data_IF_009615107812
#
_entry.id   IF_009615107812
#
_cell.length_a   1.000
_cell.length_b   1.000
_cell.length_c   1.000
_cell.angle_alpha   90.00
_cell.angle_beta   90.00
_cell.angle_gamma   90.00
#
_symmetry.space_group_name_H-M   'P 1'
#
loop_
_entity.id
_entity.type
_entity.pdbx_description
1 polymer ?
#
# COMPACT_ATOMS: atom_id res chain seq x y z
N UNK A 1 23.79 2.48 17.26
CA UNK A 1 25.46 2.37 17.82
C UNK A 1 25.45 2.44 19.44
N UNK A 2 26.02 1.29 20.10
CA UNK A 2 26.83 1.75 21.71
C UNK A 2 28.07 2.26 21.68
N UNK A 3 28.05 3.72 21.94
CA UNK A 3 29.14 4.47 21.95
C UNK A 3 29.32 4.17 23.29
N UNK A 4 30.81 3.05 23.20
CA UNK A 4 31.61 3.17 24.42
C UNK A 4 32.30 3.78 24.53
N UNK A 5 32.63 4.51 26.01
CA UNK A 5 33.81 5.95 26.40
C UNK A 5 34.25 4.93 27.63
N UNK A 6 35.75 5.06 27.59
CA UNK A 6 36.25 5.25 29.08
C UNK A 6 37.73 5.88 29.31
N UNK A 7 37.81 6.03 30.06
CA UNK A 7 39.02 6.85 31.01
C UNK A 7 38.93 8.75 30.86
N UNK A 8 39.92 9.71 30.68
CA UNK A 8 39.56 10.75 30.76
C UNK A 8 39.46 11.92 29.61
N UNK A 9 39.25 11.30 28.59
CA UNK A 9 39.26 12.06 27.23
C UNK A 9 37.34 11.92 26.96
N UNK A 10 37.29 13.47 27.08
CA UNK A 10 35.58 13.84 26.48
C UNK A 10 35.24 13.14 25.34
N UNK A 11 34.02 12.53 25.26
CA UNK A 11 33.67 11.76 23.89
C UNK A 11 33.03 12.99 23.11
N UNK A 12 32.60 12.79 21.70
CA UNK A 12 32.54 13.76 20.87
C UNK A 12 31.45 13.88 21.43
N UNK A 13 30.03 15.17 20.87
CA UNK A 13 28.75 15.06 21.43
C UNK A 13 27.69 14.04 20.82
N UNK A 14 27.03 13.70 21.14
CA UNK A 14 26.26 12.57 20.68
C UNK A 14 24.65 13.01 20.28
N UNK A 15 24.63 12.74 18.89
CA UNK A 15 23.24 13.08 18.52
C UNK A 15 22.40 11.49 18.85
N UNK A 16 21.39 11.78 19.33
CA UNK A 16 20.26 10.52 18.97
C UNK A 16 19.54 10.51 18.03
N UNK A 17 19.46 9.00 17.52
CA UNK A 17 18.45 8.92 16.51
C UNK A 17 16.87 8.49 16.91
N UNK A 18 16.58 9.50 18.21
CA UNK A 18 15.13 8.74 18.47
C UNK A 18 14.88 10.00 19.68
N UNK A 19 13.75 10.14 20.15
CA UNK A 19 13.35 11.11 21.36
C UNK A 19 14.40 10.44 22.88
N UNK A 20 14.74 9.34 22.32
CA UNK A 20 15.17 8.65 23.64
C UNK A 20 16.56 8.23 23.56
N UNK A 21 17.52 8.29 24.73
CA UNK A 21 18.74 7.98 25.19
C UNK A 21 18.46 7.20 26.57
N UNK A 22 19.30 5.96 26.46
CA UNK A 22 20.01 5.12 27.54
C UNK A 22 21.22 5.22 27.85
N UNK A 23 21.18 5.66 29.03
CA UNK A 23 22.53 5.73 29.73
C UNK A 23 23.06 4.90 30.63
N UNK A 24 24.13 3.70 30.14
CA UNK A 24 24.06 3.06 31.41
C UNK A 24 25.72 3.52 31.55
N UNK A 25 25.98 3.14 33.37
CA UNK A 25 27.15 3.42 33.44
C UNK A 25 27.67 2.04 34.61
N UNK A 26 28.78 1.41 34.14
CA UNK A 26 29.45 0.78 35.10
C UNK A 26 30.69 0.86 35.42
N UNK A 27 30.75 0.25 36.62
CA UNK A 27 31.82 0.48 37.04
C UNK A 27 32.25 -1.13 37.68
N UNK A 28 33.62 -1.42 37.78
CA UNK A 28 34.10 -2.84 38.63
C UNK A 28 34.15 -2.62 40.31
N UNK A 29 35.17 -4.04 40.39
CA UNK A 29 35.54 -3.74 42.21
C UNK A 29 36.41 -2.60 42.68
N UNK A 30 37.48 -2.22 41.43
CA UNK A 30 38.97 -2.12 41.33
C UNK A 30 38.88 -0.36 40.96
N UNK A 31 39.97 0.87 41.41
CA UNK A 31 40.06 1.70 40.76
C UNK A 31 39.03 2.67 40.80
N UNK A 32 38.64 3.66 41.62
CA UNK A 32 38.10 4.75 41.25
C UNK A 32 38.15 6.02 40.26
N UNK A 33 37.58 6.55 40.02
CA UNK A 33 37.57 7.74 39.39
C UNK A 33 36.51 8.84 39.85
N UNK A 34 36.92 10.09 39.43
CA UNK A 34 35.91 11.47 39.84
C UNK A 34 34.79 11.48 38.96
N UNK A 35 34.68 10.83 38.43
CA UNK A 35 32.45 10.41 37.76
C UNK A 35 32.77 11.33 36.45
N UNK A 36 31.80 11.31 36.01
CA UNK A 36 31.09 12.07 35.14
C UNK A 36 30.11 13.02 35.03
N UNK A 37 29.82 14.15 34.60
CA UNK A 37 28.86 15.31 34.87
C UNK A 37 28.57 15.76 32.75
N UNK A 38 27.36 15.40 32.59
CA UNK A 38 26.69 15.69 31.63
C UNK A 38 25.49 16.12 31.48
N UNK A 39 25.51 17.00 30.31
CA UNK A 39 24.32 18.28 29.97
C UNK A 39 23.26 17.68 28.41
N UNK A 40 22.40 18.15 28.72
CA UNK A 40 21.40 17.45 27.66
C UNK A 40 20.83 19.25 27.42
N UNK A 41 20.16 19.01 25.94
CA UNK A 41 19.15 20.22 25.62
C UNK A 41 18.45 19.18 24.17
N UNK A 42 16.79 19.35 24.50
CA UNK A 42 16.01 18.90 23.10
C UNK A 42 16.08 19.94 22.04
N UNK A 43 17.09 19.00 20.96
CA UNK A 43 17.10 19.78 19.85
C UNK A 43 16.19 19.48 18.61
N UNK A 44 15.79 20.03 17.34
CA UNK A 44 14.83 19.66 16.79
C UNK A 44 16.21 19.24 14.83
N UNK A 45 15.67 18.09 14.31
CA UNK A 45 16.74 17.85 13.14
C UNK A 45 17.39 17.02 13.31
N UNK A 46 18.27 16.42 12.55
CA UNK A 46 18.66 15.29 12.60
C UNK A 46 18.59 14.44 11.51
N UNK A 47 18.87 13.15 11.38
CA UNK A 47 19.18 11.90 10.59
C UNK A 47 18.28 10.70 11.24
N UNK A 48 17.30 10.15 10.71
CA UNK A 48 16.49 8.98 11.31
C UNK A 48 16.59 7.95 9.93
N UNK A 49 17.32 6.85 11.16
CA UNK A 49 17.51 5.51 10.38
C UNK A 49 16.48 4.21 10.19
N UNK A 50 15.71 4.85 11.40
CA UNK A 50 14.34 3.57 11.84
C UNK A 50 13.37 3.52 10.91
N UNK A 51 13.08 2.55 11.35
CA UNK A 51 11.87 2.13 10.01
C UNK A 51 10.65 2.62 10.27
N UNK A 52 10.38 3.34 11.68
CA UNK A 52 9.09 4.07 12.01
C UNK A 52 9.81 4.95 12.94
N UNK A 53 8.76 5.80 13.26
CA UNK A 53 9.29 7.09 14.34
C UNK A 53 7.81 8.08 14.68
N UNK A 54 7.93 9.03 15.47
CA UNK A 54 7.31 10.24 15.52
C UNK A 54 8.31 11.34 15.54
N UNK A 55 8.33 12.40 14.91
CA UNK A 55 8.81 13.63 14.92
C UNK A 55 8.04 14.53 15.47
N UNK A 56 8.08 15.51 16.15
CA UNK A 56 7.52 16.67 16.80
C UNK A 56 8.18 17.93 16.57
N UNK A 57 7.83 19.55 16.50
CA UNK A 57 8.16 20.67 17.03
C UNK A 57 9.00 20.74 18.29
N UNK A 58 9.54 21.06 18.44
CA UNK A 58 10.18 21.71 19.49
C UNK A 58 9.59 21.98 20.70
N UNK A 59 9.54 21.53 22.00
CA UNK A 59 9.07 21.56 23.12
C UNK A 59 7.28 20.83 23.14
N UNK A 60 7.18 19.91 21.73
CA UNK A 60 5.78 19.57 22.04
C UNK A 60 5.78 18.97 22.92
N UNK A 61 4.13 18.44 23.82
CA UNK A 61 3.35 18.96 23.37
C UNK A 61 2.92 20.50 23.64
N UNK A 62 4.00 21.36 24.34
CA UNK A 62 4.15 22.76 24.11
C UNK A 62 4.48 23.55 23.08
N UNK A 63 4.28 24.80 23.71
CA UNK A 63 4.27 26.16 22.29
C UNK A 63 5.98 25.87 22.12
N UNK A 64 6.29 26.21 20.58
CA UNK A 64 7.42 26.28 20.05
C UNK A 64 7.94 27.69 20.57
N UNK A 65 9.09 27.79 20.07
CA UNK A 65 9.79 29.21 20.47
C UNK A 65 9.47 30.18 19.57
N UNK A 66 9.23 31.23 19.82
CA UNK A 66 9.21 32.33 19.40
C UNK A 66 10.19 33.09 18.89
N UNK A 67 11.29 32.61 17.84
CA UNK A 67 12.49 32.64 17.49
C UNK A 67 13.01 32.13 15.79
N UNK A 68 13.56 32.87 15.46
CA UNK A 68 14.23 32.37 13.99
C UNK A 68 14.85 31.34 14.18
N UNK A 69 14.82 29.86 13.50
CA UNK A 69 15.22 29.19 13.77
C UNK A 69 14.50 28.08 12.49
N UNK A 70 15.36 27.01 12.36
CA UNK A 70 15.23 25.90 11.47
C UNK A 70 15.40 24.45 11.46
N UNK A 71 14.76 23.55 11.47
CA UNK A 71 15.24 22.33 11.68
C UNK A 71 14.74 21.41 11.20
N UNK A 72 16.20 20.61 10.08
CA UNK A 72 15.89 20.20 9.07
C UNK A 72 15.93 18.60 9.87
N UNK A 73 15.24 17.87 9.64
CA UNK A 73 15.24 16.45 9.23
C UNK A 73 15.56 15.44 8.33
N UNK A 74 15.88 14.60 8.39
CA UNK A 74 16.34 13.50 6.82
C UNK A 74 15.87 12.08 7.43
N UNK A 75 14.91 11.48 6.91
CA UNK A 75 14.24 10.25 7.54
C UNK A 75 14.80 9.32 6.20
N UNK A 76 16.42 8.57 6.47
CA UNK A 76 16.77 8.07 5.35
C UNK A 76 17.34 6.65 6.09
N UNK A 77 15.95 5.29 5.92
CA UNK A 77 15.77 4.20 6.71
C UNK A 77 17.40 3.49 5.95
N UNK A 78 18.26 2.99 6.90
CA UNK A 78 19.13 2.43 6.73
C UNK A 78 19.02 0.83 6.22
N UNK A 79 18.70 0.48 4.94
CA UNK A 79 18.13 -0.62 3.97
C UNK A 79 19.54 -1.90 4.23
N UNK A 80 19.50 -3.27 3.41
CA UNK A 80 20.65 -3.81 3.12
C UNK A 80 20.58 -3.21 1.65
N UNK A 81 21.71 -3.94 0.60
CA UNK A 81 21.54 -3.42 -0.47
C UNK A 81 21.42 -1.91 -0.91
N UNK A 82 21.40 -1.04 -0.73
CA UNK A 82 21.10 0.35 -1.05
C UNK A 82 19.36 0.43 -1.20
N UNK A 83 18.72 -0.29 -0.85
CA UNK A 83 16.81 -0.46 -1.43
C UNK A 83 16.34 0.98 -0.69
N UNK A 84 16.21 1.71 -1.76
CA UNK A 84 15.54 2.46 -1.48
C UNK A 84 13.93 2.31 -0.63
N UNK A 85 13.55 2.40 0.30
CA UNK A 85 12.23 2.32 0.91
C UNK A 85 10.71 2.70 0.44
N UNK A 86 9.87 2.67 0.37
CA UNK A 86 8.67 3.45 0.77
C UNK A 86 8.44 3.91 1.88
N UNK A 87 8.30 5.09 1.82
CA UNK A 87 7.96 5.63 3.28
C UNK A 87 6.89 6.46 3.53
N UNK A 88 5.78 6.37 4.21
CA UNK A 88 4.42 7.16 4.62
C UNK A 88 4.52 7.92 5.75
N UNK A 89 4.13 8.78 5.27
CA UNK A 89 3.96 10.27 6.53
C UNK A 89 2.85 10.15 6.97
N UNK A 90 2.52 10.42 8.20
CA UNK A 90 0.64 10.99 8.23
C UNK A 90 1.30 12.34 9.36
N UNK A 91 0.44 13.10 9.05
CA UNK A 91 0.58 14.50 10.12
C UNK A 91 -0.98 14.27 11.00
N UNK A 92 -0.37 14.24 12.27
CA UNK A 92 -1.19 13.78 13.33
C UNK A 92 -1.73 14.70 13.86
N UNK A 93 -1.26 16.05 14.53
CA UNK A 93 -1.17 17.52 14.83
C UNK A 93 -0.66 18.41 14.18
N UNK A 94 -1.10 19.46 14.10
CA UNK A 94 -0.85 21.28 13.10
C UNK A 94 -1.52 22.04 13.99
N UNK A 95 -0.82 22.73 14.47
CA UNK A 95 -1.15 23.88 15.07
C UNK A 95 0.24 24.87 15.26
N UNK A 96 -0.35 25.85 13.53
CA UNK A 96 1.08 26.82 13.96
C UNK A 96 0.83 28.05 13.33
N UNK A 97 1.56 29.22 14.29
CA UNK A 97 1.03 30.35 14.17
C UNK A 97 1.03 31.11 12.62
N UNK A 98 -0.20 31.69 12.85
CA UNK A 98 -0.65 32.76 10.95
C UNK A 98 0.17 33.77 11.11
N UNK A 99 0.42 34.11 9.56
CA UNK A 99 1.34 35.52 9.21
C UNK A 99 0.15 36.62 9.94
N UNK A 100 0.52 36.85 11.27
CA UNK A 100 -0.71 37.92 11.57
C UNK A 100 -0.40 39.33 10.48
N UNK A 101 -1.09 39.85 9.32
CA UNK A 101 -1.38 40.69 9.16
C UNK A 101 -2.72 41.44 9.05
N UNK A 102 -2.05 42.49 9.94
CA UNK A 102 -3.91 44.03 10.25
C UNK A 102 -3.90 44.34 9.04
N UNK A 103 -4.94 43.91 8.19
CA UNK A 103 -5.44 44.87 7.83
C UNK A 103 -4.88 45.49 6.21
N UNK A 104 -4.86 44.90 5.41
CA UNK A 104 -5.26 45.53 4.28
C UNK A 104 -5.53 44.93 2.89
N UNK A 105 -6.72 45.32 2.01
CA UNK A 105 -7.48 45.01 1.15
C UNK A 105 -6.55 44.30 0.14
N UNK A 106 -6.34 42.70 0.31
CA UNK A 106 -5.74 42.01 -0.50
C UNK A 106 -7.31 41.22 -1.44
N UNK A 107 -7.35 42.00 -2.79
CA UNK A 107 -7.86 41.20 -3.50
C UNK A 107 -8.09 39.63 -3.84
N UNK A 108 -9.19 39.52 -3.98
CA UNK A 108 -9.90 38.07 -3.66
C UNK A 108 -9.11 37.05 -4.91
N UNK A 109 -8.74 37.96 -5.75
CA UNK A 109 -6.97 37.48 -6.91
C UNK A 109 -5.81 37.02 -6.06
N UNK A 110 -5.70 37.00 -4.96
CA UNK A 110 -4.17 36.67 -4.07
C UNK A 110 -4.28 36.43 -2.88
N UNK A 111 -6.09 35.94 -2.98
CA UNK A 111 -6.43 34.79 -2.34
C UNK A 111 -5.55 33.38 -2.51
N UNK A 112 -5.39 32.52 -3.75
CA UNK A 112 -4.64 31.61 -4.15
C UNK A 112 -3.58 31.61 -3.92
N UNK A 113 -2.78 32.29 -3.41
CA UNK A 113 -1.19 32.35 -3.62
C UNK A 113 -0.66 32.74 -2.52
N UNK A 114 -0.86 32.55 -1.24
CA UNK A 114 -0.40 32.78 -0.03
C UNK A 114 1.05 31.61 0.23
N UNK A 115 1.89 31.56 -0.20
CA UNK A 115 3.11 31.21 -0.02
C UNK A 115 3.26 31.31 1.71
N UNK A 116 3.22 30.18 1.96
CA UNK A 116 3.72 29.61 3.47
C UNK A 116 5.34 30.18 3.81
N UNK A 117 5.22 31.55 4.30
CA UNK A 117 6.80 32.27 3.87
C UNK A 117 7.16 32.75 5.65
N UNK A 118 6.05 32.62 6.07
CA UNK A 118 6.63 32.51 7.61
C UNK A 118 6.76 30.78 8.52
N UNK A 119 6.22 30.95 9.74
CA UNK A 119 6.20 29.65 9.77
C UNK A 119 5.53 28.64 9.03
N UNK A 120 6.15 27.31 8.43
CA UNK A 120 6.16 26.36 7.63
C UNK A 120 6.59 24.99 8.16
N UNK A 121 6.42 24.27 7.87
CA UNK A 121 6.70 22.87 7.83
C UNK A 121 6.39 22.49 6.36
N UNK A 122 7.57 22.11 5.63
CA UNK A 122 7.95 21.48 4.37
C UNK A 122 8.46 20.10 4.32
N UNK A 123 7.42 19.46 3.70
CA UNK A 123 8.27 17.85 2.79
C UNK A 123 8.78 17.83 1.59
N UNK A 124 9.95 17.56 1.35
CA UNK A 124 10.86 17.21 0.34
C UNK A 124 10.71 15.59 0.23
N UNK A 125 11.10 15.52 -1.25
CA UNK A 125 11.23 13.89 -2.35
C UNK A 125 13.08 14.35 -2.19
N UNK A 126 14.14 13.90 -1.26
CA UNK A 126 15.02 14.34 -1.29
C UNK A 126 15.61 13.70 -2.67
N UNK A 127 14.98 12.70 -3.53
CA UNK A 127 15.37 12.23 -4.70
C UNK A 127 15.34 12.60 -5.75
N UNK A 128 14.25 13.57 -5.68
CA UNK A 128 13.94 14.34 -6.72
C UNK A 128 13.82 15.70 -6.11
N UNK A 129 14.48 16.07 -5.70
CA UNK A 129 15.26 17.24 -5.09
C UNK A 129 13.54 18.55 -5.19
N UNK A 130 12.83 17.94 -4.77
CA UNK A 130 10.98 18.59 -4.57
C UNK A 130 10.08 18.58 -3.88
N UNK A 131 10.00 20.18 -3.55
CA UNK A 131 9.22 19.82 -2.31
C UNK A 131 7.57 19.43 -2.99
N UNK A 132 6.93 18.52 -1.99
CA UNK A 132 5.99 17.48 -1.64
C UNK A 132 4.78 18.54 -1.18
N UNK A 133 4.85 18.98 -0.12
CA UNK A 133 4.07 19.78 0.71
C UNK A 133 4.51 20.59 1.23
N UNK A 134 4.20 21.75 1.33
CA UNK A 134 4.19 22.99 2.40
C UNK A 134 3.05 23.61 2.91
N UNK A 135 3.13 23.22 4.53
CA UNK A 135 1.99 23.78 5.48
C UNK A 135 2.44 24.63 6.04
N UNK A 136 1.01 25.41 6.49
CA UNK A 136 1.14 26.64 7.30
C UNK A 136 -0.42 26.78 7.92
N UNK A 137 -0.57 27.81 8.94
CA UNK A 137 -1.96 27.83 9.49
C UNK A 137 -2.98 27.90 8.34
N UNK A 138 -2.89 28.91 7.48
CA UNK A 138 -3.39 29.04 6.49
C UNK A 138 -4.27 28.47 5.53
N UNK A 139 -3.03 27.28 4.83
CA UNK A 139 -3.66 26.08 3.97
C UNK A 139 -4.14 24.85 5.02
N UNK A 140 -4.23 24.80 6.34
CA UNK A 140 -4.67 23.55 6.73
C UNK A 140 -6.36 24.29 7.04
N UNK A 141 -6.59 25.31 7.13
CA UNK A 141 -8.04 25.60 7.79
C UNK A 141 -9.38 24.88 7.26
N UNK A 142 -9.30 24.37 6.08
CA UNK A 142 -10.36 23.78 5.42
C UNK A 142 -9.88 22.32 5.59
N UNK A 143 -8.96 21.26 5.78
CA UNK A 143 -8.95 20.08 5.92
C UNK A 143 -8.54 19.40 7.28
N UNK A 144 -9.48 19.02 7.75
CA UNK A 144 -9.24 17.69 9.50
C UNK A 144 -8.55 16.63 8.72
N UNK A 145 -7.09 16.79 8.90
CA UNK A 145 -6.46 16.16 8.22
C UNK A 145 -5.51 15.96 7.37
N UNK A 146 -4.47 17.02 6.98
CA UNK A 146 -3.67 16.61 5.59
C UNK A 146 -3.18 15.16 5.06
N UNK A 147 -3.74 14.72 4.28
CA UNK A 147 -3.69 13.49 3.28
C UNK A 147 -1.98 12.84 3.93
N UNK A 148 -2.44 11.59 4.29
CA UNK A 148 -0.94 10.87 3.96
C UNK A 148 0.13 10.67 3.01
N UNK A 149 1.26 11.05 3.44
CA UNK A 149 2.18 10.92 2.07
C UNK A 149 2.93 9.81 1.89
N UNK A 150 3.48 9.34 0.86
CA UNK A 150 4.13 8.12 0.20
C UNK A 150 4.71 8.85 -0.19
N UNK A 151 6.61 8.40 -0.12
CA UNK A 151 7.31 8.69 -1.28
C UNK A 151 8.58 7.33 -0.89
N UNK A 152 9.35 7.18 -2.28
CA UNK A 152 10.24 6.36 -2.50
C UNK A 152 11.84 7.12 -2.62
N UNK A 153 12.28 6.50 -1.17
CA UNK A 153 13.75 7.15 -0.64
C UNK A 153 13.36 7.83 0.67
N UNK A 154 14.83 8.69 0.49
CA UNK A 154 14.92 9.58 1.67
C UNK A 154 13.98 10.84 1.59
N UNK A 155 13.57 11.20 3.12
CA UNK A 155 12.15 12.22 2.63
C UNK A 155 13.22 13.70 3.75
N UNK A 156 12.81 14.59 3.30
CA UNK A 156 13.25 15.66 3.97
C UNK A 156 12.05 16.22 4.85
N UNK A 157 12.13 16.76 6.22
CA UNK A 157 11.25 17.20 6.45
C UNK A 157 12.09 18.77 7.36
N UNK A 158 11.61 19.84 6.77
CA UNK A 158 11.97 21.26 7.33
C UNK A 158 11.15 22.20 7.73
N UNK A 159 10.78 22.43 9.23
CA UNK A 159 10.49 23.45 9.99
C UNK A 159 10.66 24.57 9.75
N UNK A 160 10.30 25.31 9.70
CA UNK A 160 11.11 27.01 9.79
C UNK A 160 10.09 27.48 10.69
N UNK A 161 10.72 28.16 11.50
CA UNK A 161 9.79 29.31 12.41
C UNK A 161 10.89 30.85 12.63
N UNK A 162 9.67 31.87 12.58
CA UNK A 162 10.25 33.00 12.33
C UNK A 162 9.93 34.00 14.18
N UNK A 163 10.69 34.83 14.48
CA UNK A 163 10.00 35.73 15.88
C UNK A 163 8.88 36.50 15.15
N UNK A 164 7.77 36.41 15.96
CA UNK A 164 6.80 37.22 16.01
C UNK A 164 6.62 38.31 16.94
N UNK A 165 6.20 39.72 16.77
CA UNK A 165 6.42 40.95 17.26
C UNK A 165 4.73 41.20 18.22
N UNK A 166 3.95 39.90 17.73
CA UNK A 166 2.30 40.22 18.04
C UNK A 166 2.37 39.19 18.48
N UNK A 167 2.83 37.85 19.22
CA UNK A 167 2.82 36.96 19.98
C UNK A 167 3.92 37.29 21.07
N UNK A 168 3.46 37.28 22.30
CA UNK A 168 3.84 37.61 23.67
C UNK A 168 4.94 36.24 24.50
N UNK A 169 6.05 36.92 24.69
CA UNK A 169 7.37 36.12 25.34
C UNK A 169 7.92 35.12 24.47
N UNK A 170 9.03 34.15 24.75
CA UNK A 170 9.64 33.80 23.97
C UNK A 170 9.16 32.87 23.50
N UNK A 171 8.08 32.44 23.42
CA UNK A 171 7.25 31.25 22.59
C UNK A 171 6.01 31.43 21.92
N UNK A 172 6.07 31.44 20.94
CA UNK A 172 4.53 31.22 20.53
C UNK A 172 3.25 30.08 21.08
N UNK A 173 2.39 30.41 20.94
CA UNK A 173 0.84 29.80 21.55
C UNK A 173 0.39 29.35 20.84
N UNK A 174 1.18 28.15 20.34
CA UNK A 174 0.99 27.46 18.97
C UNK A 174 1.89 26.08 19.57
N UNK A 175 1.03 24.61 19.26
CA UNK A 175 2.12 23.70 19.32
C UNK A 175 2.51 22.40 18.42
N UNK A 176 2.93 23.42 17.58
CA UNK A 176 3.71 23.27 16.26
C UNK A 176 2.95 21.87 15.28
N UNK A 177 3.97 20.69 15.45
CA UNK A 177 3.10 19.63 14.68
C UNK A 177 3.70 18.17 15.12
N UNK A 178 3.29 17.18 14.92
CA UNK A 178 2.99 15.82 14.95
C UNK A 178 3.30 14.75 13.95
N UNK A 179 4.19 14.64 13.59
CA UNK A 179 4.20 13.43 12.26
C UNK A 179 4.27 11.99 12.55
N UNK A 180 4.02 11.17 12.32
CA UNK A 180 4.64 9.43 12.31
C UNK A 180 4.70 9.42 11.21
N UNK A 181 6.25 8.12 11.14
CA UNK A 181 6.21 8.12 10.00
C UNK A 181 6.67 6.41 10.10
N UNK A 182 6.27 5.90 8.96
CA UNK A 182 6.75 3.58 8.94
C UNK A 182 7.00 4.15 7.23
N UNK A 183 8.10 2.48 7.25
CA UNK A 183 8.23 2.34 5.55
C UNK A 183 6.98 0.92 5.35
N UNK A 184 6.90 1.02 3.83
CA UNK A 184 5.92 0.33 3.26
C UNK A 184 6.75 -0.55 2.54
N UNK A 185 5.84 -1.85 2.27
CA UNK A 185 6.82 -2.69 1.22
C UNK A 185 6.31 -2.60 -0.13
N UNK A 186 6.98 -2.80 -0.94
CA UNK A 186 6.79 -2.77 -2.52
C UNK A 186 7.40 -4.20 -3.12
N UNK A 187 6.11 -5.25 -3.33
CA UNK A 187 6.59 -6.17 -3.58
C UNK A 187 6.62 -7.52 -2.49
N UNK A 188 7.22 -8.38 -3.02
CA UNK A 188 7.94 -9.75 -1.92
C UNK A 188 6.83 -11.29 -1.99
N UNK A 189 7.38 -11.90 -1.13
CA UNK A 189 6.79 -13.08 -1.30
C UNK A 189 5.70 -13.33 0.03
N UNK A 190 4.71 -13.90 -0.43
CA UNK A 190 2.89 -14.26 -0.36
C UNK A 190 3.04 -15.33 0.08
N UNK A 191 3.19 -16.88 0.76
CA UNK A 191 2.65 -18.00 1.44
C UNK A 191 1.15 -17.75 1.65
N UNK A 192 0.38 -18.62 1.10
CA UNK A 192 -0.91 -18.72 1.71
C UNK A 192 -0.75 -20.36 2.34
N UNK A 193 -1.01 -20.47 3.35
CA UNK A 193 -0.75 -21.55 4.36
C UNK A 193 -2.08 -21.90 4.70
N UNK A 194 -2.04 -23.17 5.68
CA UNK A 194 -3.23 -24.15 5.64
C UNK A 194 -4.28 -23.60 6.73
N UNK A 195 -3.78 -22.80 7.32
CA UNK A 195 -4.05 -22.09 8.61
C UNK A 195 -4.40 -20.23 8.04
N UNK A 196 -3.58 -20.39 6.90
CA UNK A 196 -4.02 -18.58 6.07
C UNK A 196 -4.08 -18.86 4.44
N UNK A 197 -5.44 -19.49 4.33
CA UNK A 197 -5.57 -19.33 2.77
C UNK A 197 -6.13 -17.85 2.23
N UNK A 198 -6.02 -16.92 3.02
CA UNK A 198 -6.23 -15.82 2.21
C UNK A 198 -4.79 -14.46 2.51
N UNK A 199 -5.16 -13.71 1.47
CA UNK A 199 -4.08 -12.87 1.45
C UNK A 199 -4.68 -11.33 1.09
N UNK A 200 -4.15 -9.95 1.20
CA UNK A 200 -4.37 -8.93 0.74
C UNK A 200 -3.16 -8.51 0.21
N UNK A 201 -3.09 -7.71 -0.76
CA UNK A 201 -2.09 -6.68 -1.82
C UNK A 201 -3.10 -5.54 -1.81
N UNK A 202 -1.91 -4.34 -1.14
CA UNK A 202 -2.49 -3.26 -1.62
C UNK A 202 -1.54 -2.03 -2.39
N UNK A 203 -1.54 -1.22 -3.18
CA UNK A 203 -0.60 -0.47 -3.23
C UNK A 203 0.49 0.03 -2.36
N UNK A 204 0.87 0.64 -2.22
CA UNK A 204 1.86 1.26 -1.37
C UNK A 204 1.39 2.31 -0.95
N UNK A 205 0.80 2.32 0.67
CA UNK A 205 0.14 3.87 0.84
C UNK A 205 -1.48 3.74 0.91
N UNK A 206 -1.77 2.50 0.16
CA UNK A 206 -3.33 2.47 0.24
C UNK A 206 -4.31 2.58 1.55
N UNK A 207 -5.32 3.63 1.32
CA UNK A 207 -5.64 3.79 0.44
C UNK A 207 -5.28 5.54 -0.53
N UNK A 208 -3.89 5.37 -0.32
CA UNK A 208 -3.58 7.36 -0.64
C UNK A 208 -2.90 7.12 -1.29
N UNK A 209 -2.54 7.82 -2.65
CA UNK A 209 -2.14 7.98 -3.45
C UNK A 209 -0.51 7.36 -3.53
N UNK A 210 -0.27 6.58 -4.35
CA UNK A 210 1.05 5.54 -4.62
C UNK A 210 1.88 6.77 -4.89
N UNK A 211 3.24 6.23 -4.78
CA UNK A 211 4.40 6.94 -5.00
C UNK A 211 4.61 6.99 -6.36
N UNK A 212 5.06 7.35 -7.52
CA UNK A 212 5.85 7.22 -9.04
C UNK A 212 6.82 6.59 -8.79
N UNK A 213 7.28 6.04 -10.25
CA UNK A 213 8.12 5.15 -10.20
C UNK A 213 8.83 3.89 -9.30
N UNK A 214 7.22 3.26 -9.44
CA UNK A 214 7.44 2.16 -8.23
C UNK A 214 7.03 0.94 -9.17
N UNK A 215 7.52 -0.10 -9.30
CA UNK A 215 7.76 -1.40 -9.54
C UNK A 215 7.83 -2.76 -8.65
N UNK A 216 6.79 -2.35 -8.03
CA UNK A 216 6.55 -3.75 -6.95
C UNK A 216 6.08 -5.07 -7.81
N UNK A 217 6.61 -6.02 -7.25
CA UNK A 217 6.37 -7.74 -7.28
C UNK A 217 6.49 -8.39 -6.70
N UNK A 218 5.40 -9.06 -6.57
CA UNK A 218 4.28 -9.73 -5.39
C UNK A 218 4.92 -11.76 -5.74
N UNK A 219 5.76 -12.74 -5.21
CA UNK A 219 5.25 -13.62 -5.75
C UNK A 219 4.55 -14.28 -4.54
N UNK A 220 3.20 -15.12 -5.25
CA UNK A 220 2.23 -15.51 -4.46
C UNK A 220 2.83 -16.80 -4.30
N UNK A 221 2.39 -18.06 -3.44
CA UNK A 221 2.41 -19.11 -3.31
C UNK A 221 1.60 -20.14 -2.24
N UNK A 222 0.48 -21.42 -2.92
CA UNK A 222 -0.14 -21.59 -2.19
C UNK A 222 0.06 -23.45 -2.19
N UNK A 223 -0.94 -24.05 -1.04
CA UNK A 223 -0.35 -25.39 -1.21
C UNK A 223 -0.40 -26.20 -2.12
N UNK A 224 0.30 -27.88 -2.60
CA UNK A 224 0.17 -27.86 -3.63
C UNK A 224 -1.52 -28.45 -4.32
N UNK A 225 -2.28 -29.11 -3.34
CA UNK A 225 -3.96 -29.30 -4.05
C UNK A 225 -4.51 -27.85 -4.16
N UNK A 226 -3.61 -26.55 -3.62
CA UNK A 226 -4.85 -25.54 -4.33
C UNK A 226 -4.28 -24.77 -5.18
N UNK A 227 -5.15 -23.60 -6.17
CA UNK A 227 -4.73 -23.06 -6.93
C UNK A 227 -5.56 -21.40 -5.93
N UNK A 228 -4.59 -20.31 -6.97
CA UNK A 228 -4.76 -18.95 -6.19
C UNK A 228 -5.83 -18.12 -6.96
N UNK A 229 -6.87 -17.69 -6.09
CA UNK A 229 -7.99 -16.62 -6.98
C UNK A 229 -7.65 -15.19 -6.12
N UNK A 230 -7.47 -14.24 -7.55
CA UNK A 230 -7.55 -13.04 -6.82
C UNK A 230 -8.54 -12.31 -7.05
N UNK A 231 -8.79 -11.31 -6.74
CA UNK A 231 -9.90 -10.67 -6.99
C UNK A 231 -9.79 -9.14 -6.37
N UNK A 232 -10.03 -8.16 -7.50
CA UNK A 232 -9.67 -7.04 -6.83
C UNK A 232 -10.93 -6.07 -6.41
N UNK A 233 -10.84 -5.54 -5.26
CA UNK A 233 -11.90 -4.53 -4.47
C UNK A 233 -12.02 -3.27 -4.12
N UNK A 234 -11.00 -2.54 -5.04
CA UNK A 234 -10.90 -1.34 -5.52
C UNK A 234 -9.37 -1.30 -6.88
N UNK A 235 -9.95 -0.31 -7.41
CA UNK A 235 -8.73 -0.08 -8.73
C UNK A 235 -9.20 1.69 -8.87
N UNK A 236 -8.14 2.14 -8.14
CA UNK A 236 -8.11 3.59 -8.86
C UNK A 236 -6.36 4.11 -9.36
N UNK A 237 -6.31 3.85 -10.33
CA UNK A 237 -4.60 4.31 -10.97
C UNK A 237 -5.26 4.99 -12.53
N UNK A 238 -3.98 5.74 -12.55
CA UNK A 238 -3.89 6.30 -14.25
C UNK A 238 -4.72 5.48 -14.84
N UNK A 239 -5.74 6.37 -15.64
CA UNK A 239 -5.97 5.54 -16.99
C UNK A 239 -4.97 5.77 -17.60
N UNK A 240 -4.76 4.65 -19.31
CA UNK A 240 -4.23 5.34 -20.05
C UNK A 240 -5.21 4.40 -21.17
N UNK A 241 -5.99 5.06 -22.05
CA UNK A 241 -6.64 4.39 -22.99
C UNK A 241 -6.09 3.41 -24.09
N UNK A 242 -4.47 3.78 -23.91
CA UNK A 242 -3.56 2.86 -25.09
C UNK A 242 -3.01 1.50 -24.48
N UNK A 243 -3.86 0.49 -24.19
CA UNK A 243 -3.72 -0.57 -23.03
C UNK A 243 -2.67 -0.56 -21.66
N UNK A 244 -3.27 0.60 -20.89
CA UNK A 244 -2.72 0.37 -19.60
C UNK A 244 -1.13 0.85 -19.51
N UNK A 245 -0.60 1.73 -20.29
CA UNK A 245 0.57 2.00 -20.34
C UNK A 245 1.63 2.92 -19.70
N UNK A 246 0.70 3.47 -18.66
CA UNK A 246 1.66 4.78 -17.37
C UNK A 246 1.08 3.89 -16.22
N UNK A 247 -0.18 3.53 -15.37
CA UNK A 247 0.27 2.91 -14.19
C UNK A 247 -0.72 1.49 -14.55
N UNK A 248 -0.29 0.44 -14.01
CA UNK A 248 -0.65 -0.72 -13.87
C UNK A 248 -0.84 -2.18 -13.13
N UNK A 249 -1.61 -3.04 -12.79
CA UNK A 249 -1.34 -4.31 -12.41
C UNK A 249 -1.21 -4.92 -13.38
N UNK A 250 -0.78 -5.65 -13.23
CA UNK A 250 -0.81 -7.21 -14.32
C UNK A 250 -0.38 -8.60 -13.09
N UNK A 251 -1.09 -9.50 -13.57
CA UNK A 251 -0.83 -10.54 -12.94
C UNK A 251 -0.92 -11.87 -13.77
N UNK A 252 -0.34 -12.84 -13.24
CA UNK A 252 0.41 -13.93 -14.11
C UNK A 252 0.14 -15.09 -13.16
N UNK A 253 -0.27 -16.09 -14.05
CA UNK A 253 -0.51 -17.54 -13.78
C UNK A 253 1.19 -17.89 -13.31
N UNK A 254 1.59 -18.57 -12.56
CA UNK A 254 3.08 -19.14 -12.02
C UNK A 254 4.10 -17.95 -11.59
N UNK A 255 4.77 -18.79 -11.37
CA UNK A 255 6.08 -17.68 -10.80
C UNK A 255 6.72 -17.13 -12.67
N UNK A 256 6.66 -15.79 -12.50
CA UNK A 256 7.58 -15.41 -13.58
C UNK A 256 8.61 -14.75 -12.97
N UNK A 257 10.43 -15.34 -14.04
CA UNK A 257 11.47 -15.25 -13.91
C UNK A 257 12.09 -13.75 -14.27
N UNK A 258 11.86 -13.60 -15.60
CA UNK A 258 11.86 -12.42 -16.28
C UNK A 258 10.97 -11.14 -16.46
N UNK A 259 10.63 -9.89 -15.52
CA UNK A 259 10.08 -9.24 -16.27
C UNK A 259 10.59 -8.10 -17.09
N UNK A 260 10.98 -8.32 -18.13
CA UNK A 260 11.37 -7.84 -19.54
C UNK A 260 11.48 -5.95 -19.01
N UNK A 261 12.49 -5.25 -18.81
CA UNK A 261 12.23 -3.91 -18.69
C UNK A 261 12.41 -3.22 -20.19
N UNK A 262 12.04 -4.08 -21.16
CA UNK A 262 12.27 -3.07 -22.25
C UNK A 262 10.95 -2.38 -22.60
N UNK A 263 11.08 -1.44 -22.50
CA UNK A 263 9.87 -0.25 -23.43
C UNK A 263 9.58 -0.72 -24.85
N UNK A 264 8.98 -1.24 -25.52
CA UNK A 264 8.23 -2.11 -26.84
C UNK A 264 8.77 -1.00 -27.03
N UNK A 265 9.62 -0.50 -28.21
CA UNK A 265 9.62 -0.44 -29.87
C UNK A 265 10.17 -1.90 -30.67
N UNK A 266 8.64 -1.93 -31.26
CA UNK A 266 8.85 -3.21 -32.28
C UNK A 266 9.02 -4.53 -32.38
N UNK A 267 8.63 -5.44 -32.33
CA UNK A 267 8.97 -7.00 -32.90
C UNK A 267 9.76 -7.68 -32.35
N UNK A 268 9.47 -8.36 -31.62
CA UNK A 268 10.05 -9.41 -30.57
C UNK A 268 9.04 -10.47 -30.03
N UNK A 269 9.08 -11.92 -30.39
CA UNK A 269 7.98 -12.89 -30.19
C UNK A 269 8.34 -13.59 -29.10
N UNK A 270 8.48 -12.29 -27.98
CA UNK A 270 8.39 -13.16 -26.09
C UNK A 270 7.26 -12.77 -25.87
N UNK A 271 6.21 -13.09 -26.05
CA UNK A 271 4.79 -13.22 -25.23
C UNK A 271 4.59 -13.32 -23.83
N UNK A 272 4.51 -12.32 -23.07
CA UNK A 272 3.49 -12.35 -22.04
C UNK A 272 3.41 -13.43 -21.56
N UNK A 273 4.40 -15.08 -21.11
CA UNK A 273 3.68 -15.84 -20.71
C UNK A 273 2.58 -16.48 -19.48
N UNK A 274 1.55 -16.81 -19.56
CA UNK A 274 0.50 -16.85 -18.41
C UNK A 274 0.31 -15.31 -17.55
N UNK A 275 0.65 -14.58 -18.31
CA UNK A 275 -0.29 -12.47 -17.97
C UNK A 275 -2.30 -12.99 -18.47
N UNK A 276 -2.82 -12.88 -17.25
CA UNK A 276 -4.13 -13.33 -16.67
C UNK A 276 -4.62 -12.01 -16.91
N UNK A 277 -3.98 -10.46 -16.84
CA UNK A 277 -4.82 -9.73 -17.42
C UNK A 277 -4.05 -8.43 -17.05
N UNK A 278 -4.01 -7.23 -17.93
CA UNK A 278 -3.57 -6.31 -16.81
C UNK A 278 -4.48 -4.80 -16.73
N UNK A 279 -4.38 -4.31 -15.47
CA UNK A 279 -5.55 -3.34 -15.50
C UNK A 279 -4.66 -1.76 -14.89
N UNK A 280 -5.81 -1.04 -15.36
CA UNK A 280 -5.51 0.10 -14.87
C UNK A 280 -7.17 1.10 -14.79
N UNK A 281 -6.40 2.62 -14.31
CA UNK A 281 -7.78 3.42 -14.12
C UNK A 281 -8.85 3.01 -13.07
N UNK A 282 -10.09 3.45 -13.26
CA UNK A 282 -11.34 3.32 -11.93
C UNK A 282 -11.75 2.35 -11.89
N UNK A 283 -12.12 1.72 -13.05
CA UNK A 283 -12.99 0.62 -12.82
C UNK A 283 -12.40 -0.95 -12.13
N UNK A 284 -12.82 -1.25 -11.59
CA UNK A 284 -13.07 -2.43 -10.69
C UNK A 284 -13.56 -3.71 -11.30
N UNK A 285 -12.18 -4.62 -11.84
CA UNK A 285 -12.85 -5.87 -11.84
C UNK A 285 -13.91 -6.76 -10.88
N UNK A 286 -14.81 -7.19 -11.72
CA UNK A 286 -15.86 -7.99 -11.13
C UNK A 286 -15.91 -9.33 -11.16
N UNK A 287 -15.05 -9.69 -12.31
CA UNK A 287 -14.53 -11.42 -12.30
C UNK A 287 -13.02 -11.42 -11.26
N UNK A 288 -13.31 -13.08 -11.18
CA UNK A 288 -12.39 -13.36 -10.65
C UNK A 288 -11.07 -14.15 -11.46
N UNK A 289 -9.81 -14.05 -11.36
CA UNK A 289 -8.98 -14.15 -11.50
C UNK A 289 -7.96 -15.58 -10.88
N UNK A 290 -8.08 -17.05 -11.69
CA UNK A 290 -7.98 -18.31 -11.09
C UNK A 290 -6.71 -18.10 -11.72
N UNK A 291 -5.91 -18.94 -11.23
CA UNK A 291 -4.37 -19.74 -12.00
C UNK A 291 -4.86 -21.48 -12.05
N UNK A 292 -3.88 -21.61 -12.84
CA UNK A 292 -4.01 -23.17 -12.99
C UNK A 292 -2.63 -23.87 -12.41
N UNK A 293 -2.11 -23.13 -11.78
CA UNK A 293 -0.99 -23.53 -10.75
C UNK A 293 -1.10 -23.24 -9.32
N UNK A 294 -0.31 -23.72 -8.77
CA UNK A 294 -0.60 -23.17 -6.75
C UNK A 294 0.60 -21.97 -7.08
N UNK A 295 1.24 -20.92 -8.00
CA UNK A 295 1.41 -19.90 -7.75
C UNK A 295 1.21 -18.82 -8.67
N UNK A 296 1.49 -17.78 -8.60
CA UNK A 296 0.75 -16.36 -9.03
C UNK A 296 1.99 -15.68 -8.71
N UNK A 297 2.38 -14.48 -9.87
CA UNK A 297 3.06 -13.46 -10.00
C UNK A 297 2.52 -11.63 -10.26
N UNK A 298 2.35 -11.56 -9.29
CA UNK A 298 1.94 -9.87 -9.52
C UNK A 298 2.65 -8.57 -9.83
N UNK A 299 2.89 -8.00 -10.82
CA UNK A 299 3.43 -6.88 -10.79
C UNK A 299 2.62 -5.63 -11.19
N UNK A 300 3.10 -4.34 -10.15
CA UNK A 300 2.45 -3.40 -10.26
C UNK A 300 3.67 -2.44 -10.29
N UNK A 301 3.11 -1.34 -11.48
CA UNK A 301 4.00 -0.85 -12.25
C UNK A 301 3.09 0.53 -11.80
N UNK A 302 4.39 1.88 -11.35
CA UNK A 302 3.88 3.35 -11.76
C UNK A 302 4.86 3.94 -12.53
N UNK A 303 4.80 4.93 -13.40
CA UNK A 303 5.12 5.58 -14.04
C UNK A 303 5.97 7.16 -13.36
N UNK A 304 6.39 8.11 -13.88
CA UNK A 304 6.79 9.44 -13.54
C UNK A 304 6.01 10.62 -12.86
N UNK A 305 4.87 10.30 -13.55
CA UNK A 305 3.55 11.21 -12.83
C UNK A 305 2.21 10.36 -12.40
N UNK A 306 1.16 11.90 -11.87
CA UNK A 306 -0.11 11.20 -12.31
C UNK A 306 -0.37 10.00 -11.26
N UNK A 307 -0.15 9.90 -9.92
CA UNK A 307 -0.76 8.98 -8.81
C UNK A 307 -1.88 9.14 -8.46
N UNK A 308 -2.72 7.88 -8.44
CA UNK A 308 -3.82 7.72 -7.61
C UNK A 308 -4.22 6.71 -6.61
N UNK A 309 -5.76 6.64 -6.17
CA UNK A 309 -5.77 5.94 -4.73
C UNK A 309 -4.99 4.91 -4.72
N UNK A 310 -4.82 4.33 -5.59
CA UNK A 310 -3.97 2.62 -5.81
C UNK A 310 -5.57 1.68 -5.73
N UNK A 311 -4.76 0.39 -5.54
CA UNK A 311 -5.51 -1.26 -6.03
C UNK A 311 -5.53 -1.70 -4.45
N UNK A 312 -6.72 -2.30 -4.23
CA UNK A 312 -6.72 -3.87 -3.27
C UNK A 312 -7.11 -4.63 -3.42
N UNK A 313 -5.89 -5.97 -3.36
CA UNK A 313 -6.91 -6.78 -3.89
C UNK A 313 -6.45 -7.98 -3.63
N UNK A 314 -7.72 -8.71 -3.38
CA UNK A 314 -7.85 -9.84 -2.16
C UNK A 314 -7.36 -11.68 -3.02
N UNK A 315 -6.48 -12.00 -2.45
CA UNK A 315 -5.94 -13.46 -2.67
C UNK A 315 -7.00 -14.93 -1.79
N UNK A 316 -7.09 -15.62 -2.25
CA UNK A 316 -7.45 -16.97 -1.74
C UNK A 316 -7.14 -17.96 -2.40
N UNK A 317 -6.12 -19.31 -1.61
CA UNK A 317 -5.97 -20.65 -1.84
C UNK A 317 -7.42 -21.24 -1.89
N UNK A 318 -7.27 -21.51 -3.02
CA UNK A 318 -8.91 -22.58 -3.23
C UNK A 318 -8.42 -23.83 -3.70
N UNK A 319 -9.18 -24.80 -3.37
CA UNK A 319 -9.04 -26.18 -3.97
C UNK A 319 -8.99 -26.13 -5.37
N UNK A 320 -8.12 -26.49 -6.50
CA UNK A 320 -7.90 -26.91 -7.63
C UNK A 320 -8.55 -27.84 -8.27
N UNK A 321 -8.45 -28.08 -9.59
CA UNK A 321 -8.63 -29.45 -10.57
C UNK A 321 -8.51 -30.97 -9.76
N UNK A 322 -7.14 -30.60 -9.29
CA UNK A 322 -6.85 -31.58 -8.53
C UNK A 322 -7.31 -32.02 -7.48
N UNK A 323 -8.13 -30.68 -6.59
CA UNK A 323 -8.89 -31.56 -5.38
C UNK A 323 -10.27 -31.52 -5.70
N UNK A 324 -10.74 -32.12 -6.90
CA UNK A 324 -12.38 -31.60 -7.80
C UNK A 324 -12.56 -30.49 -7.62
N UNK A 325 -11.81 -29.45 -7.86
CA UNK A 325 -13.24 -28.18 -7.71
C UNK A 325 -12.40 -27.19 -9.13
N UNK A 326 -13.26 -27.20 -10.15
CA UNK A 326 -13.15 -26.86 -11.10
C UNK A 326 -12.26 -27.62 -12.91
N UNK A 327 -11.93 -27.34 -13.85
CA UNK A 327 -11.73 -27.88 -14.82
C UNK A 327 -12.33 -28.15 -16.09
N UNK A 328 -11.44 -28.37 -17.14
CA UNK A 328 -12.02 -28.91 -18.21
C UNK A 328 -12.87 -30.45 -18.02
N UNK A 329 -13.96 -30.53 -18.35
CA UNK A 329 -14.63 -31.93 -18.35
C UNK A 329 -15.38 -32.23 -19.63
N UNK A 330 -14.87 -33.48 -20.33
CA UNK A 330 -15.26 -34.27 -21.36
C UNK A 330 -17.28 -34.66 -21.19
N UNK A 331 -17.86 -34.27 -22.35
CA UNK A 331 -19.47 -34.64 -21.96
C UNK A 331 -19.48 -36.04 -22.98
N UNK A 332 -19.58 -37.30 -22.42
CA UNK A 332 -20.01 -38.08 -23.04
C UNK A 332 -21.59 -38.84 -23.53
N UNK A 333 -21.46 -39.75 -23.91
CA UNK A 333 -23.03 -40.46 -24.04
C UNK A 333 -23.38 -41.36 -23.22
N UNK A 334 -22.54 -41.61 -22.17
CA UNK A 334 -22.99 -41.83 -21.41
C UNK A 334 -23.13 -41.15 -19.51
N UNK A 335 -24.32 -41.24 -18.67
CA UNK A 335 -24.37 -40.15 -17.53
C UNK A 335 -23.25 -40.10 -16.53
N UNK A 336 -22.48 -38.82 -16.67
CA UNK A 336 -21.87 -38.87 -15.73
C UNK A 336 -21.87 -37.82 -14.84
N UNK A 337 -21.58 -38.00 -13.74
CA UNK A 337 -21.75 -37.00 -12.06
C UNK A 337 -20.87 -36.09 -11.72
N UNK A 338 -21.72 -34.63 -11.49
CA UNK A 338 -20.80 -33.55 -10.64
C UNK A 338 -21.06 -33.59 -9.37
N UNK A 339 -19.91 -33.31 -8.71
CA UNK A 339 -19.86 -33.46 -7.18
C UNK A 339 -18.69 -32.13 -6.58
N UNK A 340 -19.41 -31.72 -5.54
CA UNK A 340 -17.80 -30.60 -5.39
C UNK A 340 -17.47 -31.16 -4.05
N UNK A 341 -16.22 -30.73 -3.95
CA UNK A 341 -15.25 -31.18 -3.01
C UNK A 341 -15.88 -31.54 -1.75
N UNK A 342 -15.79 -32.54 -1.68
CA UNK A 342 -16.26 -32.92 0.45
C UNK A 342 -15.25 -33.10 1.19
N UNK A 343 -15.35 -32.50 2.30
CA UNK A 343 -14.97 -32.46 3.74
C UNK A 343 -15.62 -33.18 4.34
N UNK A 344 -15.51 -34.54 4.85
CA UNK A 344 -16.69 -35.08 5.95
C UNK A 344 -17.76 -34.92 5.55
N UNK A 345 -17.94 -35.44 4.50
CA UNK A 345 -19.44 -35.28 3.31
C UNK A 345 -19.90 -33.71 3.82
N UNK A 346 -19.45 -33.06 3.55
CA UNK A 346 -20.23 -31.57 3.61
C UNK A 346 -19.40 -30.76 1.91
N UNK A 347 -19.82 -30.05 1.59
CA UNK A 347 -18.64 -29.38 1.04
C UNK A 347 -17.50 -28.25 1.93
N UNK A 348 -16.14 -28.07 1.46
CA UNK A 348 -15.78 -27.07 1.73
C UNK A 348 -16.07 -25.52 1.46
N UNK A 349 -15.80 -24.87 2.20
CA UNK A 349 -15.74 -23.41 2.66
C UNK A 349 -14.72 -22.17 1.68
N UNK A 350 -15.10 -21.79 0.95
CA UNK A 350 -14.31 -20.53 0.69
C UNK A 350 -13.77 -21.16 -0.74
N UNK A 351 -14.94 -22.18 -1.54
CA UNK A 351 -14.46 -22.62 -2.68
C UNK A 351 -14.67 -22.14 -4.01
N UNK A 352 -14.01 -21.92 -5.29
CA UNK A 352 -14.38 -20.75 -6.58
C UNK A 352 -14.13 -22.08 -7.36
N UNK A 353 -15.15 -22.78 -7.50
CA UNK A 353 -14.70 -23.88 -8.56
C UNK A 353 -15.58 -23.66 -10.38
N UNK A 354 -14.37 -23.56 -10.63
CA UNK A 354 -15.12 -23.63 -12.58
C UNK A 354 -14.82 -24.67 -13.34
N UNK A 355 -16.17 -25.74 -13.61
CA UNK A 355 -15.98 -26.36 -14.25
C UNK A 355 -16.23 -26.81 -16.37
N UNK A 356 -15.36 -26.23 -16.94
CA UNK A 356 -15.66 -26.25 -18.46
C UNK A 356 -16.35 -27.55 -18.91
N UNK A 357 -17.51 -27.86 -19.07
CA UNK A 357 -17.64 -29.11 -19.64
C UNK A 357 -18.22 -28.76 -20.85
N UNK A 358 -17.50 -30.09 -22.03
CA UNK A 358 -17.82 -29.83 -23.29
C UNK A 358 -17.89 -30.92 -24.14
N UNK A 359 -18.94 -31.20 -25.11
CA UNK A 359 -18.60 -32.09 -26.05
C UNK A 359 -17.98 -31.98 -27.03
N UNK A 360 -16.92 -33.66 -27.29
CA UNK A 360 -16.16 -33.43 -28.95
C UNK A 360 -16.79 -33.27 -29.68
N UNK A 361 -18.51 -34.05 -30.03
CA UNK A 361 -18.84 -33.70 -30.80
C UNK A 361 -19.55 -32.27 -30.83
N UNK A 362 -19.27 -31.34 -32.17
CA UNK A 362 -19.54 -30.01 -32.43
C UNK A 362 -21.53 -30.10 -32.57
N UNK A 363 -21.94 -31.42 -32.79
CA UNK A 363 -23.48 -31.23 -32.96
C UNK A 363 -24.13 -32.06 -31.92
N UNK A 364 -23.59 -32.61 -30.88
CA UNK A 364 -24.07 -32.82 -30.07
C UNK A 364 -24.38 -31.45 -28.30
N UNK A 365 -25.35 -31.57 -27.99
CA UNK A 365 -25.39 -30.59 -26.48
C UNK A 365 -25.89 -31.33 -25.21
N UNK A 366 -25.49 -30.58 -24.57
CA UNK A 366 -25.37 -31.10 -23.00
C UNK A 366 -26.68 -30.65 -22.52
N UNK A 367 -27.19 -32.11 -22.16
CA UNK A 367 -28.14 -31.93 -20.93
C UNK A 367 -27.64 -31.50 -19.79
N UNK A 368 -28.33 -30.67 -18.79
CA UNK A 368 -27.55 -31.08 -16.89
C UNK A 368 -29.09 -31.27 -16.40
N UNK A 369 -29.31 -31.94 -15.51
CA UNK A 369 -29.87 -32.25 -14.46
C UNK A 369 -29.52 -32.23 -13.30
N UNK A 370 -29.59 -31.54 -12.24
CA UNK A 370 -29.38 -31.25 -10.69
C UNK A 370 -30.61 -32.76 -10.42
N UNK A 371 -29.69 -33.71 -9.50
CA UNK A 371 -29.97 -35.05 -9.23
C UNK A 371 -30.16 -34.57 -7.43
N UNK A 372 -29.25 -33.66 -6.83
CA UNK A 372 -29.00 -33.43 -5.40
C UNK A 372 -28.94 -31.90 -5.37
N UNK A 373 -29.46 -31.64 -4.25
CA UNK A 373 -28.85 -30.03 -4.22
C UNK A 373 -29.16 -29.62 -2.04
N UNK A 374 -28.06 -29.50 -1.87
CA UNK A 374 -27.73 -29.03 -0.27
C UNK A 374 -26.98 -28.03 -0.24
N UNK A 375 -27.37 -26.71 -0.89
CA UNK A 375 -26.62 -25.45 -0.07
C UNK A 375 -27.00 -24.16 0.64
N UNK A 376 -26.50 -23.31 0.73
CA UNK A 376 -26.69 -22.76 1.71
C UNK A 376 -27.95 -21.73 1.41
N UNK A 377 -28.64 -21.48 2.58
CA UNK A 377 -30.75 -20.50 1.92
C UNK A 377 -30.31 -19.42 1.90
N UNK A 378 -30.93 -18.46 1.53
CA UNK A 378 -30.59 -16.86 1.12
C UNK A 378 -30.99 -16.41 2.22
N UNK A 379 -30.59 -15.54 3.01
CA UNK A 379 -30.40 -14.40 3.75
C UNK A 379 -32.40 -14.27 4.33
N UNK A 380 -33.23 -14.44 5.06
CA UNK A 380 -34.66 -13.77 5.42
C UNK A 380 -34.04 -12.17 5.64
N UNK A 381 -35.61 -11.58 5.02
CA UNK A 381 -35.48 -10.09 4.71
C UNK A 381 -36.19 -9.56 5.94
N UNK A 382 -34.98 -9.40 6.52
CA UNK A 382 -35.01 -7.83 7.83
C UNK A 382 -34.77 -6.95 6.99
N UNK A 383 -33.78 -6.61 6.31
CA UNK A 383 -32.59 -5.94 5.99
C UNK A 383 -32.96 -5.55 4.40
N UNK A 384 -33.27 -4.57 3.73
CA UNK A 384 -34.07 -3.96 2.91
C UNK A 384 -32.47 -3.62 1.59
N UNK A 385 -31.85 -3.83 2.11
CA UNK A 385 -29.98 -3.48 1.19
C UNK A 385 -29.43 -4.79 0.66
N UNK A 386 -29.54 -5.79 0.93
CA UNK A 386 -28.86 -6.59 0.58
C UNK A 386 -29.65 -8.14 -0.08
N UNK A 387 -29.66 -8.08 -1.32
CA UNK A 387 -30.91 -9.28 -1.97
C UNK A 387 -29.06 -10.49 -2.51
N UNK A 388 -28.88 -11.02 -1.81
CA UNK A 388 -27.61 -12.29 -1.94
C UNK A 388 -27.92 -13.50 -1.71
N UNK A 389 -27.44 -14.42 -2.17
CA UNK A 389 -27.62 -15.73 -1.49
C UNK A 389 -25.54 -15.99 -1.30
N UNK A 390 -25.62 -16.39 0.08
CA UNK A 390 -24.07 -16.51 0.38
C UNK A 390 -23.47 -17.69 -0.51
N UNK A 391 -23.96 -18.89 -0.50
CA UNK A 391 -23.48 -20.13 -1.07
C UNK A 391 -24.52 -19.71 -2.92
N UNK A 392 -23.98 -19.85 -3.47
CA UNK A 392 -24.94 -20.67 -5.08
C UNK A 392 -24.00 -21.39 -6.52
N UNK A 393 -25.06 -21.92 -7.23
CA UNK A 393 -24.47 -22.40 -8.21
C UNK A 393 -24.85 -21.83 -9.28
N UNK A 394 -24.01 -21.23 -10.43
CA UNK A 394 -24.04 -20.68 -11.37
C UNK A 394 -24.09 -21.65 -13.02
N UNK A 395 -25.39 -21.50 -13.63
CA UNK A 395 -25.03 -22.22 -15.13
C UNK A 395 -25.08 -21.21 -16.33
N UNK A 396 -23.75 -21.14 -16.82
CA UNK A 396 -24.43 -20.47 -18.52
C UNK A 396 -24.02 -21.28 -19.36
N UNK A 397 -24.77 -20.79 -20.45
CA UNK A 397 -24.44 -21.58 -21.79
C UNK A 397 -24.02 -21.07 -23.39
N UNK A 398 -23.36 -21.41 -23.41
CA UNK A 398 -22.27 -20.64 -24.92
C UNK A 398 -22.85 -20.99 -26.43
N UNK A 399 -23.03 -20.26 -26.67
CA UNK A 399 -22.88 -20.78 -28.50
C UNK A 399 -21.66 -20.27 -29.28
N UNK A 400 -20.92 -21.14 -30.12
CA UNK A 400 -19.39 -20.79 -31.07
C UNK A 400 -19.46 -19.53 -31.21
N UNK A 401 -20.56 -18.42 -31.48
CA UNK A 401 -20.72 -17.13 -32.22
C UNK A 401 -20.48 -16.03 -30.77
N UNK A 402 -20.25 -16.28 -29.16
CA UNK A 402 -20.05 -15.24 -28.22
C UNK A 402 -18.79 -15.80 -27.59
N UNK A 403 -18.04 -16.62 -28.04
CA UNK A 403 -16.70 -16.65 -27.47
C UNK A 403 -15.71 -15.16 -26.88
N UNK A 404 -15.87 -13.54 -28.04
CA UNK A 404 -16.02 -12.63 -27.30
C UNK A 404 -16.43 -11.36 -26.68
N UNK A 405 -17.69 -12.12 -26.12
CA UNK A 405 -18.36 -11.47 -24.88
C UNK A 405 -18.26 -11.79 -23.92
N UNK A 406 -17.29 -13.41 -23.41
CA UNK A 406 -16.75 -13.71 -22.19
C UNK A 406 -16.13 -12.23 -21.02
N UNK A 407 -16.08 -11.04 -21.21
CA UNK A 407 -16.23 -9.79 -20.25
C UNK A 407 -17.24 -9.51 -19.36
N UNK A 408 -18.58 -9.63 -19.57
CA UNK A 408 -19.85 -8.84 -19.36
C UNK A 408 -20.65 -9.35 -18.58
N UNK A 409 -20.45 -10.43 -17.67
CA UNK A 409 -21.88 -10.98 -17.07
C UNK A 409 -21.17 -11.63 -15.56
N UNK A 410 -21.12 -10.95 -14.80
CA UNK A 410 -20.33 -11.35 -13.39
C UNK A 410 -21.45 -9.44 -12.97
N UNK A 411 -22.52 -9.25 -12.93
CA UNK A 411 -23.76 -8.15 -12.40
C UNK A 411 -24.43 -8.66 -11.75
N UNK A 412 -24.31 -9.21 -10.74
CA UNK A 412 -25.43 -9.26 -9.78
C UNK A 412 -25.28 -8.34 -7.95
#
# INVERSE_FOLDING_TARGET
>A
MLNLSCGSQLPPPLHAESNRIRLNFTSDDKLVGKGFRATWKAECGGTLSLTHGVITSPHYPKYYPNADFECKYLIYPALPNDASPIVILKLLDFDMSTPSFPWRSVTAEAYGKFECIRDYLEIIDVSRNKTVAKYCQENMQSTTSAPPISIKGGIGIRFVGNQSYFEGNDMKRHRGFKISYALADCGGEIKLENDKLTGTITSPGFPLPYHNNLDCIWNITAPEDRIISAKFTNVEMELNFDRCNFDFVELYDGIQSNFSTTTTTSSSTNTTKGLMGKYCGEDTPTDYLITTTPNMTIRFHSDHSSSKGGFKLVLTATLGPKGGCGGALVATDEIQTLIPPLINGKYANGLRCLWNIKTKDPKKVIEMKFTKMNIESRRRVDDASLTGCYDFVAVSSFSWTNLHKLKTYANF
#
